data_IF_153432769514
#
_entry.id   IF_153432769514
#
_cell.length_a   1.000
_cell.length_b   1.000
_cell.length_c   1.000
_cell.angle_alpha   90.00
_cell.angle_beta   90.00
_cell.angle_gamma   90.00
#
_symmetry.space_group_name_H-M   'P 1'
#
loop_
_entity.id
_entity.type
_entity.pdbx_description
1 polymer ?
#
# COMPACT_ATOMS: atom_id res chain seq x y z
N UNK A 1 22.42 -3.52 -6.98
CA UNK A 1 24.02 -3.49 -7.23
C UNK A 1 24.74 -2.38 -6.86
N UNK A 2 24.16 -1.59 -6.82
CA UNK A 2 24.57 0.15 -6.47
C UNK A 2 24.71 0.11 -4.77
N UNK A 3 24.34 -0.41 -3.90
CA UNK A 3 24.05 0.00 -2.27
C UNK A 3 25.77 0.03 -1.48
N UNK A 4 26.54 -0.32 -2.25
CA UNK A 4 28.01 -0.65 -1.45
C UNK A 4 29.05 0.21 -3.05
N UNK A 5 28.72 1.03 -3.49
CA UNK A 5 29.29 1.75 -4.37
C UNK A 5 30.52 2.93 -3.46
N UNK A 6 31.63 2.88 -3.18
CA UNK A 6 32.49 4.00 -3.20
C UNK A 6 33.35 4.59 -4.08
N UNK A 7 32.41 5.98 -4.23
CA UNK A 7 33.24 7.22 -5.40
C UNK A 7 34.55 7.46 -5.31
N UNK A 8 34.89 7.32 -3.76
CA UNK A 8 36.43 7.78 -4.12
C UNK A 8 37.66 6.28 -4.46
N UNK A 9 37.18 5.39 -3.92
CA UNK A 9 37.83 3.99 -4.22
C UNK A 9 37.87 4.40 -5.92
N UNK A 10 36.90 4.32 -6.39
CA UNK A 10 36.34 4.36 -8.09
C UNK A 10 36.99 5.69 -8.60
N UNK A 11 37.04 6.48 -7.87
CA UNK A 11 37.81 7.92 -8.66
C UNK A 11 39.48 8.09 -8.34
N UNK A 12 40.03 7.17 -7.45
CA UNK A 12 41.22 6.89 -7.35
C UNK A 12 41.69 5.66 -8.36
N UNK A 13 40.58 5.16 -8.95
CA UNK A 13 41.04 3.55 -9.53
C UNK A 13 41.30 4.34 -11.04
N UNK A 14 40.48 5.45 -11.51
CA UNK A 14 40.45 6.20 -12.86
C UNK A 14 41.78 6.70 -13.22
N UNK A 15 42.61 7.23 -11.59
CA UNK A 15 43.52 8.36 -11.93
C UNK A 15 44.95 7.48 -12.26
N UNK A 16 45.57 7.75 -13.26
CA UNK A 16 46.50 7.14 -13.95
C UNK A 16 47.78 7.31 -12.80
N UNK A 17 48.58 6.27 -12.51
CA UNK A 17 49.35 6.19 -11.23
C UNK A 17 50.44 7.26 -11.00
N UNK A 18 50.50 7.77 -11.99
CA UNK A 18 52.03 9.11 -11.89
C UNK A 18 51.22 10.22 -11.23
N UNK A 19 49.68 9.97 -11.61
CA UNK A 19 48.99 10.84 -11.04
C UNK A 19 48.42 10.80 -9.56
N UNK A 20 48.51 9.45 -8.72
CA UNK A 20 48.40 9.09 -6.91
C UNK A 20 49.51 9.87 -6.06
N UNK A 21 49.50 11.07 -6.36
CA UNK A 21 50.18 11.72 -5.36
C UNK A 21 49.33 12.11 -3.82
N UNK A 22 49.58 12.29 -2.90
CA UNK A 22 48.91 12.52 -1.99
C UNK A 22 48.35 13.72 -2.00
N UNK A 23 48.86 14.74 -2.52
CA UNK A 23 48.15 15.93 -2.72
C UNK A 23 46.65 16.32 -3.70
N UNK A 24 46.73 15.17 -4.72
CA UNK A 24 46.05 15.58 -5.63
C UNK A 24 44.53 14.13 -5.18
N UNK A 25 45.42 13.39 -4.12
CA UNK A 25 44.07 12.41 -3.51
C UNK A 25 43.43 13.25 -2.50
N UNK A 26 43.93 14.20 -1.61
CA UNK A 26 43.28 15.24 -0.90
C UNK A 26 42.25 16.30 -1.67
N UNK A 27 42.91 16.65 -2.67
CA UNK A 27 42.43 17.48 -3.29
C UNK A 27 40.61 16.64 -4.23
N UNK A 28 41.26 15.81 -4.44
CA UNK A 28 39.51 14.86 -5.25
C UNK A 28 38.97 14.51 -3.76
N UNK A 29 39.51 14.39 -2.56
CA UNK A 29 38.68 13.79 -1.54
C UNK A 29 37.88 15.15 -1.60
N UNK A 30 37.84 16.60 -1.28
CA UNK A 30 37.45 17.44 -1.25
C UNK A 30 36.45 17.96 -2.32
N UNK A 31 36.81 17.73 -3.23
CA UNK A 31 35.61 17.49 -4.80
C UNK A 31 34.61 16.67 -4.46
N UNK A 32 35.15 15.60 -4.53
CA UNK A 32 34.00 14.24 -4.30
C UNK A 32 33.11 14.32 -3.32
N UNK A 33 33.18 15.39 -1.69
CA UNK A 33 32.79 15.87 -0.78
C UNK A 33 30.77 16.18 -0.88
N UNK A 34 30.99 17.07 -2.42
CA UNK A 34 29.64 17.17 -2.35
C UNK A 34 28.86 15.77 -3.24
N UNK A 35 29.21 15.54 -3.80
CA UNK A 35 29.02 13.66 -4.32
C UNK A 35 28.50 12.56 -3.57
N UNK A 36 29.49 12.39 -2.74
CA UNK A 36 28.85 11.44 -1.43
C UNK A 36 28.03 11.69 -0.81
N UNK A 37 28.23 12.94 -0.03
CA UNK A 37 26.83 13.65 0.07
C UNK A 37 25.17 13.27 -1.04
N UNK A 38 24.88 13.56 -1.75
CA UNK A 38 24.75 12.93 -2.21
C UNK A 38 24.05 11.81 -2.87
N UNK A 39 24.80 11.06 -3.03
CA UNK A 39 24.58 9.72 -3.15
C UNK A 39 23.92 8.71 -1.97
N UNK A 40 24.70 9.01 -0.92
CA UNK A 40 24.01 9.37 0.63
C UNK A 40 22.74 9.60 0.69
N UNK A 41 22.29 11.08 0.33
CA UNK A 41 20.79 11.01 -0.06
C UNK A 41 19.80 10.13 -1.18
N UNK A 42 20.86 9.74 -2.15
CA UNK A 42 20.30 8.73 -3.13
C UNK A 42 20.37 7.37 -2.63
N UNK A 43 20.98 7.04 -1.74
CA UNK A 43 20.58 5.00 -0.70
C UNK A 43 19.59 5.75 0.44
N UNK A 44 19.28 6.92 0.54
CA UNK A 44 18.01 6.62 1.92
C UNK A 44 17.05 6.69 0.94
N UNK A 45 16.52 7.21 -0.16
CA UNK A 45 15.62 7.58 -1.16
C UNK A 45 15.34 5.85 -2.04
N UNK A 46 16.72 5.34 -2.39
CA UNK A 46 16.26 3.97 -2.53
C UNK A 46 15.81 3.06 -1.97
N UNK A 47 16.40 2.87 -0.54
CA UNK A 47 15.92 2.11 0.58
C UNK A 47 13.79 2.28 0.92
N UNK A 48 13.86 3.20 0.51
CA UNK A 48 12.65 3.83 1.15
C UNK A 48 11.51 3.73 0.30
N UNK A 49 11.68 3.63 -0.74
CA UNK A 49 11.71 3.37 -2.30
C UNK A 49 11.36 1.79 -2.22
N UNK A 50 12.42 0.83 -1.86
CA UNK A 50 12.25 -0.41 -1.48
C UNK A 50 11.13 -0.99 -0.96
N UNK A 51 10.69 -0.07 0.39
CA UNK A 51 10.13 -0.40 1.41
C UNK A 51 9.01 0.21 0.98
N UNK A 52 8.62 0.79 0.21
CA UNK A 52 7.14 1.58 -0.53
C UNK A 52 6.87 -0.01 -1.59
N UNK A 53 7.62 -0.06 -2.43
CA UNK A 53 7.03 -0.84 -3.23
C UNK A 53 7.20 -2.36 -3.15
N UNK A 54 7.64 -2.44 -1.87
CA UNK A 54 7.57 -4.50 -1.50
C UNK A 54 6.00 -4.42 -0.53
N UNK A 55 5.09 -3.14 -0.53
CA UNK A 55 3.83 -3.44 -0.24
C UNK A 55 3.18 -3.05 -1.25
N UNK A 56 1.55 -3.21 -1.23
CA UNK A 56 0.61 -3.41 -2.69
C UNK A 56 -0.74 -3.11 -1.91
N UNK A 57 -1.84 -2.75 -2.77
CA UNK A 57 -3.34 -3.03 -1.94
C UNK A 57 -3.89 -4.31 -1.70
N UNK A 58 -3.29 -5.45 -1.94
CA UNK A 58 -3.76 -6.42 -1.34
C UNK A 58 -3.47 -6.56 0.15
N UNK A 59 -4.60 -6.72 0.73
CA UNK A 59 -5.21 -6.92 1.96
C UNK A 59 -4.43 -7.50 3.07
N UNK A 60 -3.60 -8.87 2.91
CA UNK A 60 -2.88 -9.23 3.04
C UNK A 60 -0.98 -8.33 3.32
N UNK A 61 -1.41 -7.69 2.33
CA UNK A 61 0.37 -6.73 2.44
C UNK A 61 0.23 -5.42 3.38
N UNK A 62 -0.98 -5.15 3.35
CA UNK A 62 -1.56 -4.14 3.58
C UNK A 62 -1.65 -3.72 5.25
N UNK A 63 -1.96 -5.22 5.92
CA UNK A 63 -2.20 -5.52 6.81
C UNK A 63 -0.83 -5.41 8.07
N UNK A 64 -0.02 -6.44 6.90
CA UNK A 64 1.33 -6.58 7.41
C UNK A 64 2.12 -5.54 7.66
N UNK A 65 1.65 -4.87 6.54
CA UNK A 65 2.74 -3.32 6.80
C UNK A 65 2.30 -2.96 7.80
N UNK A 66 0.79 -1.68 8.02
CA UNK A 66 0.54 -1.27 9.00
C UNK A 66 0.75 -2.00 10.82
N UNK A 67 0.17 -4.08 10.78
CA UNK A 67 0.93 -3.86 12.03
C UNK A 67 2.81 -3.59 11.69
N UNK A 68 3.39 -3.83 11.03
CA UNK A 68 5.33 -3.45 11.10
C UNK A 68 5.34 -2.30 11.69
N UNK A 69 4.30 -1.50 11.21
CA UNK A 69 4.50 0.23 11.44
C UNK A 69 4.24 0.53 12.98
N UNK A 70 2.86 -0.11 13.68
CA UNK A 70 2.06 0.18 14.97
C UNK A 70 2.09 -0.68 15.70
N UNK A 71 1.98 -1.96 15.44
CA UNK A 71 1.77 -2.89 16.02
C UNK A 71 2.29 -3.85 16.34
N UNK A 72 4.11 -3.88 16.17
CA UNK A 72 4.69 -4.89 15.77
C UNK A 72 5.10 -6.63 16.56
N UNK A 73 4.47 -5.66 17.89
CA UNK A 73 4.06 -7.09 18.78
C UNK A 73 3.74 -7.93 18.90
N UNK A 74 2.32 -7.45 18.78
CA UNK A 74 1.17 -8.04 19.06
C UNK A 74 -0.02 -8.68 17.68
N UNK A 75 0.53 -7.86 16.30
CA UNK A 75 -0.38 -7.99 15.21
C UNK A 75 -1.95 -7.77 15.40
N UNK A 76 -1.89 -7.05 16.23
CA UNK A 76 -3.97 -7.12 16.20
C UNK A 76 -4.39 -5.91 14.91
N UNK A 77 -3.68 -4.92 14.17
CA UNK A 77 -4.55 -4.43 12.83
C UNK A 77 -4.98 -5.49 11.94
N UNK A 78 -6.14 -5.77 11.88
CA UNK A 78 -6.98 -6.47 10.37
C UNK A 78 -7.77 -5.90 9.82
N UNK A 79 -8.02 -6.15 8.48
CA UNK A 79 -8.65 -5.77 7.38
C UNK A 79 -9.42 -6.50 6.89
N UNK A 80 -10.82 -6.60 7.24
CA UNK A 80 -11.55 -7.35 6.50
C UNK A 80 -12.46 -6.40 5.77
N UNK A 81 -13.42 -6.97 4.56
CA UNK A 81 -14.24 -6.00 3.72
C UNK A 81 -16.00 -6.35 4.68
N UNK A 82 -16.52 -5.17 3.99
CA UNK A 82 -17.37 -4.77 4.61
C UNK A 82 -18.52 -5.64 3.78
N UNK A 83 -19.39 -6.07 3.64
CA UNK A 83 -20.52 -7.19 3.03
C UNK A 83 -21.42 -6.31 3.67
N UNK A 84 -22.22 -5.67 2.73
CA UNK A 84 -23.44 -4.83 2.76
C UNK A 84 -24.56 -6.17 2.81
N UNK A 85 -25.05 -6.59 3.59
CA UNK A 85 -25.77 -7.64 3.46
C UNK A 85 -27.37 -7.63 2.24
N UNK A 86 -26.79 -6.73 1.26
CA UNK A 86 -27.54 -6.32 0.22
C UNK A 86 -26.92 -7.21 -1.12
N UNK A 87 -26.98 -8.33 -0.70
CA UNK A 87 -26.37 -8.98 -2.38
C UNK A 87 -27.31 -9.26 -2.83
N UNK A 88 -27.72 -9.17 -4.04
CA UNK A 88 -29.02 -9.13 -4.70
C UNK A 88 -28.15 -10.49 -5.86
N UNK A 89 -28.85 -11.92 -5.31
CA UNK A 89 -28.42 -12.49 -6.06
C UNK A 89 -29.10 -13.21 -7.07
N UNK A 90 -28.86 -13.06 -8.69
CA UNK A 90 -29.35 -13.50 -9.69
C UNK A 90 -29.77 -15.20 -9.79
N UNK A 91 -30.98 -15.84 -9.36
CA UNK A 91 -31.14 -17.38 -9.50
C UNK A 91 -31.85 -17.43 -10.56
N UNK A 92 -31.54 -18.91 -11.10
CA UNK A 92 -32.76 -18.95 -12.74
C UNK A 92 -33.75 -19.63 -11.79
N UNK A 93 -34.48 -19.84 -12.62
CA UNK A 93 -36.17 -20.11 -12.02
C UNK A 93 -36.02 -21.58 -10.89
N UNK A 94 -35.45 -22.15 -11.50
CA UNK A 94 -35.43 -23.54 -10.83
C UNK A 94 -34.64 -23.78 -9.11
N UNK A 95 -33.69 -22.73 -8.96
CA UNK A 95 -32.85 -22.44 -7.81
C UNK A 95 -33.68 -21.48 -7.05
N UNK A 96 -34.98 -20.77 -7.68
CA UNK A 96 -35.18 -19.44 -6.83
C UNK A 96 -35.99 -20.07 -5.42
N UNK A 97 -36.50 -21.23 -5.54
CA UNK A 97 -36.93 -22.05 -3.69
C UNK A 97 -35.75 -22.11 -2.88
N UNK A 98 -34.87 -21.98 -3.21
CA UNK A 98 -33.37 -22.30 -2.14
C UNK A 98 -32.94 -20.94 -1.86
N UNK A 99 -33.57 -19.58 -2.46
CA UNK A 99 -33.27 -18.42 -1.57
C UNK A 99 -33.91 -17.25 -1.46
N UNK A 100 -34.84 -16.77 -0.51
CA UNK A 100 -35.49 -16.34 0.01
C UNK A 100 -35.27 -14.94 -0.88
N UNK A 101 -34.42 -14.29 -1.31
CA UNK A 101 -33.99 -12.94 -1.21
C UNK A 101 -33.20 -13.00 -3.17
N UNK A 102 -33.79 -14.24 -3.84
CA UNK A 102 -33.89 -14.18 -5.17
C UNK A 102 -34.58 -13.43 -5.99
N UNK A 103 -33.82 -12.60 -6.82
CA UNK A 103 -34.65 -11.88 -8.27
C UNK A 103 -34.79 -13.15 -9.14
N UNK A 104 -36.40 -13.84 -9.38
CA UNK A 104 -35.85 -14.18 -10.39
C UNK A 104 -36.08 -13.62 -11.92
N UNK A 105 -35.65 -14.16 -12.92
CA UNK A 105 -35.48 -13.29 -14.18
C UNK A 105 -36.38 -14.19 -15.17
N UNK A 106 -37.83 -13.82 -15.30
CA UNK A 106 -38.67 -14.35 -16.39
C UNK A 106 -37.89 -13.96 -17.83
N UNK A 107 -37.91 -14.72 -18.79
CA UNK A 107 -37.44 -14.43 -19.92
C UNK A 107 -38.44 -13.15 -20.68
N UNK A 108 -39.77 -12.85 -20.28
CA UNK A 108 -40.24 -11.80 -20.70
C UNK A 108 -40.12 -10.37 -20.13
N UNK A 109 -39.35 -10.64 -18.89
CA UNK A 109 -38.75 -9.16 -18.26
C UNK A 109 -37.37 -8.96 -18.50
N UNK A 110 -36.67 -9.94 -19.71
CA UNK A 110 -35.35 -8.99 -20.07
C UNK A 110 -35.19 -7.36 -20.48
N UNK A 111 -36.10 -6.61 -20.53
CA UNK A 111 -36.16 -5.72 -21.25
C UNK A 111 -36.61 -5.05 -20.22
N UNK A 112 -37.17 -5.33 -19.17
CA UNK A 112 -37.00 -3.91 -17.45
C UNK A 112 -35.94 -4.86 -16.52
N UNK A 113 -35.12 -5.86 -17.01
CA UNK A 113 -33.97 -5.56 -16.15
C UNK A 113 -33.44 -3.97 -15.24
N UNK A 114 -33.96 -3.43 -14.98
CA UNK A 114 -33.26 -2.34 -14.24
C UNK A 114 -32.58 -2.88 -13.03
N UNK A 115 -31.43 -2.91 -13.31
CA UNK A 115 -30.21 -2.67 -12.27
C UNK A 115 -30.37 -1.39 -11.55
N UNK A 116 -30.68 -1.55 -10.40
CA UNK A 116 -31.49 -0.44 -9.47
C UNK A 116 -29.70 -0.01 -9.66
N UNK A 117 -29.56 1.00 -10.77
CA UNK A 117 -28.30 1.90 -10.96
C UNK A 117 -28.10 3.10 -10.12
N UNK A 118 -29.26 3.53 -9.50
CA UNK A 118 -29.36 4.87 -8.28
C UNK A 118 -28.95 4.56 -6.94
N UNK A 119 -27.61 3.88 -6.62
CA UNK A 119 -26.45 3.77 -5.77
C UNK A 119 -25.53 3.06 -5.87
N UNK A 120 -24.56 4.32 -6.70
CA UNK A 120 -23.44 3.49 -7.03
C UNK A 120 -22.28 3.55 -5.62
N UNK A 121 -22.24 4.17 -4.84
CA UNK A 121 -21.35 3.93 -3.24
C UNK A 121 -22.01 2.21 -3.33
N UNK A 122 -23.01 1.45 -3.69
CA UNK A 122 -22.79 0.01 -3.54
C UNK A 122 -22.09 -0.77 -3.92
N UNK A 123 -21.49 -0.49 -5.22
CA UNK A 123 -20.58 -1.06 -6.15
C UNK A 123 -19.46 -1.44 -5.72
N UNK A 124 -19.10 -0.03 -5.36
CA UNK A 124 -17.49 0.10 -4.66
C UNK A 124 -17.64 -0.73 -3.23
N UNK A 125 -16.22 -1.64 -3.55
CA UNK A 125 -15.74 -2.40 -3.05
C UNK A 125 -15.68 -1.48 -1.72
N UNK A 126 -15.68 -2.46 -0.33
CA UNK A 126 -15.67 -1.48 0.98
C UNK A 126 -15.08 -1.98 1.77
N UNK A 127 -14.21 -1.34 2.37
CA UNK A 127 -13.52 -2.65 3.40
C UNK A 127 -13.12 -1.76 4.76
N UNK A 128 -13.27 -2.67 5.89
CA UNK A 128 -12.42 -1.55 7.39
C UNK A 128 -11.70 -2.08 7.82
N UNK A 129 -10.91 -1.06 7.99
CA UNK A 129 -9.56 -1.53 9.08
C UNK A 129 -9.58 -1.54 10.61
N UNK A 130 -9.35 -3.04 11.12
CA UNK A 130 -10.31 -3.01 12.64
C UNK A 130 -8.80 -2.68 13.40
N UNK A 131 -8.68 -1.83 14.58
CA UNK A 131 -7.70 -0.82 15.37
C UNK A 131 -8.06 -1.27 16.60
N UNK A 132 -7.29 -1.99 17.54
CA UNK A 132 -7.78 -2.18 19.04
C UNK A 132 -7.37 -0.73 19.91
N UNK A 133 -8.46 -0.85 20.66
CA UNK A 133 -8.53 0.90 21.64
C UNK A 133 -7.39 1.48 21.52
N UNK A 134 -6.65 0.13 22.52
CA UNK A 134 -5.19 0.83 23.01
C UNK A 134 -4.71 1.47 22.12
N UNK A 135 -4.51 1.73 20.39
CA UNK A 135 -3.71 1.92 19.61
C UNK A 135 -4.89 3.12 18.92
N UNK A 136 -5.64 2.96 19.27
CA UNK A 136 -6.46 4.17 19.13
C UNK A 136 -6.00 5.77 19.51
N UNK A 137 -5.17 6.23 18.78
CA UNK A 137 -4.92 7.56 18.90
C UNK A 137 -4.84 8.33 17.58
N UNK A 138 -5.33 9.52 17.73
CA UNK A 138 -5.41 10.57 16.39
C UNK A 138 -4.23 10.49 15.81
N UNK A 139 -3.53 10.73 15.98
CA UNK A 139 -1.94 10.39 15.67
C UNK A 139 -1.69 8.81 14.19
N UNK A 140 -2.01 8.25 15.05
CA UNK A 140 -2.04 6.79 14.20
C UNK A 140 -3.52 6.56 13.05
N UNK A 141 -4.27 7.39 13.70
CA UNK A 141 -5.64 7.16 12.53
C UNK A 141 -4.92 8.53 11.36
N UNK A 142 -4.36 8.88 11.89
CA UNK A 142 -3.93 10.01 10.46
C UNK A 142 -2.89 9.15 9.56
N UNK A 143 -2.11 8.58 10.58
CA UNK A 143 -1.02 7.89 10.08
C UNK A 143 -1.25 6.60 8.76
N UNK A 144 -2.66 5.67 9.59
CA UNK A 144 -3.21 4.79 8.76
C UNK A 144 -4.08 5.35 7.77
N UNK A 145 -4.74 6.61 7.76
CA UNK A 145 -5.28 6.96 6.51
C UNK A 145 -4.84 7.46 5.49
N UNK A 146 -3.14 7.96 5.53
CA UNK A 146 -2.43 8.33 4.65
C UNK A 146 -1.88 7.15 4.26
N UNK A 147 -1.63 6.28 4.65
CA UNK A 147 -1.25 4.97 3.90
C UNK A 147 -2.55 3.76 3.21
N UNK A 148 -2.94 3.89 3.93
CA UNK A 148 -4.45 2.86 3.14
C UNK A 148 -4.82 4.28 1.72
N UNK A 149 -4.83 5.43 1.83
CA UNK A 149 -5.07 6.02 1.03
C UNK A 149 -4.36 6.25 -0.47
N UNK A 150 -2.66 5.84 0.19
CA UNK A 150 -1.47 5.32 -1.40
C UNK A 150 -2.23 4.07 -1.70
N UNK A 151 -2.05 2.94 -0.58
CA UNK A 151 -2.28 1.76 -1.42
C UNK A 151 -3.11 1.20 -2.01
N UNK A 152 -4.91 2.00 -1.54
CA UNK A 152 -5.74 1.36 -1.86
C UNK A 152 -5.68 1.46 -3.28
N UNK A 153 -6.85 0.68 -3.44
CA UNK A 153 -7.21 0.46 -4.73
C UNK A 153 -8.09 1.80 -5.12
N UNK A 154 -8.17 2.49 -6.34
CA UNK A 154 -8.86 3.57 -6.71
C UNK A 154 -10.33 3.33 -6.90
N UNK A 155 -11.37 4.08 -6.49
CA UNK A 155 -12.43 3.73 -6.23
C UNK A 155 -12.95 2.81 -5.26
N UNK A 156 -11.96 2.63 -4.23
CA UNK A 156 -12.66 1.73 -3.18
C UNK A 156 -12.83 2.60 -2.08
N UNK A 157 -13.57 2.41 -0.97
CA UNK A 157 -13.98 3.04 0.33
C UNK A 157 -13.96 2.21 1.39
N UNK A 158 -13.30 3.10 2.41
CA UNK A 158 -13.02 2.18 3.91
C UNK A 158 -13.21 3.03 4.91
N UNK A 159 -13.42 2.09 5.94
CA UNK A 159 -13.92 2.86 7.70
C UNK A 159 -12.56 2.56 8.16
N UNK A 160 -12.43 3.39 9.44
CA UNK A 160 -11.59 3.09 10.42
C UNK A 160 -12.17 2.79 11.72
N UNK A 161 -12.14 1.12 12.11
CA UNK A 161 -13.40 1.00 13.24
C UNK A 161 -11.87 0.59 14.61
N UNK A 162 -12.90 0.64 15.49
CA UNK A 162 -12.11 0.27 16.82
C UNK A 162 -12.70 -1.06 17.62
N UNK A 163 -11.95 -1.61 17.68
CA UNK A 163 -12.54 -3.43 18.89
C UNK A 163 -11.84 -3.29 20.03
N UNK A 164 -12.30 -3.91 20.84
CA UNK A 164 -12.06 -3.99 22.52
C UNK A 164 -12.87 -3.79 23.29
#
# INVERSE_FOLDING_TARGET
MFKNFNIQAFCLKLLPPILRKDRIRAFLRVLLSPLESILARFRNVVVDTDVRLSHNSFTIYLEKFLNDLLDATERRIYIADIIDDFSVYLSMKDEAAIYEDSMTLKAEDLDTLIVPSEKPDRLTGRFGVYIPKELDSESNRRIIKQWVDYYKMAGTNYSIETYG
#
